data_IF_731516190334
#
_entry.id   IF_731516190334
#
_cell.length_a   1.000
_cell.length_b   1.000
_cell.length_c   1.000
_cell.angle_alpha   90.00
_cell.angle_beta   90.00
_cell.angle_gamma   90.00
#
_symmetry.space_group_name_H-M   'P 1'
#
loop_
_entity.id
_entity.type
_entity.pdbx_description
1 polymer ?
#
# COMPACT_ATOMS: atom_id res chain seq x y z
N UNK A 1 2.52 -8.61 -34.41
CA UNK A 1 2.08 -9.95 -34.34
C UNK A 1 4.00 -10.92 -33.78
N UNK A 2 3.07 -10.44 -32.19
CA UNK A 2 4.96 -10.91 -31.45
C UNK A 2 4.35 -11.73 -30.49
N UNK A 3 4.71 -13.63 -30.39
CA UNK A 3 4.10 -14.17 -29.32
C UNK A 3 4.82 -14.25 -28.40
N UNK A 4 4.47 -13.79 -27.13
CA UNK A 4 5.46 -14.95 -25.77
C UNK A 4 5.15 -15.99 -25.25
N UNK A 5 6.31 -16.63 -24.67
CA UNK A 5 5.97 -18.04 -24.64
C UNK A 5 5.67 -17.93 -23.12
N UNK A 6 4.29 -17.92 -22.86
CA UNK A 6 4.27 -18.34 -21.28
C UNK A 6 4.84 -19.10 -20.13
N UNK A 7 5.94 -18.91 -19.43
CA UNK A 7 6.72 -19.74 -18.80
C UNK A 7 5.80 -20.39 -17.50
N UNK A 8 4.65 -21.65 -18.24
CA UNK A 8 4.40 -22.28 -17.08
C UNK A 8 5.23 -23.03 -16.21
N UNK A 9 5.18 -22.25 -14.53
CA UNK A 9 6.10 -22.94 -13.68
C UNK A 9 4.78 -24.10 -13.30
N UNK A 10 5.74 -25.62 -13.69
CA UNK A 10 4.89 -26.72 -13.53
C UNK A 10 5.12 -26.93 -11.89
N UNK A 11 3.85 -26.54 -11.08
CA UNK A 11 3.58 -27.21 -10.14
C UNK A 11 4.42 -28.85 -9.68
N UNK A 12 5.15 -29.13 -9.05
CA UNK A 12 5.33 -30.48 -8.37
C UNK A 12 4.13 -31.42 -8.49
N UNK A 13 3.85 -32.30 -9.04
CA UNK A 13 2.64 -33.26 -8.86
C UNK A 13 3.22 -34.15 -7.35
N UNK A 14 2.90 -33.74 -6.47
CA UNK A 14 2.63 -35.07 -5.04
C UNK A 14 2.50 -36.08 -5.11
N UNK A 15 1.20 -36.33 -6.03
CA UNK A 15 0.79 -36.91 -6.67
C UNK A 15 1.28 -38.34 -7.18
N UNK A 16 2.44 -37.56 -8.05
CA UNK A 16 3.45 -38.72 -9.01
C UNK A 16 4.29 -38.77 -8.34
N UNK A 17 4.99 -37.92 -6.71
CA UNK A 17 5.92 -38.85 -5.85
C UNK A 17 5.38 -39.52 -5.35
N UNK A 18 4.40 -39.85 -4.94
CA UNK A 18 3.36 -40.98 -3.90
C UNK A 18 3.43 -41.81 -4.67
N UNK A 19 2.93 -41.96 -6.03
CA UNK A 19 2.55 -43.28 -6.97
C UNK A 19 4.14 -43.87 -7.36
N UNK A 20 4.84 -42.91 -7.59
CA UNK A 20 6.44 -43.26 -7.67
C UNK A 20 7.30 -44.21 -6.53
N UNK A 21 6.92 -43.62 -5.34
CA UNK A 21 7.22 -44.13 -3.92
C UNK A 21 6.66 -45.41 -3.85
N UNK A 22 5.26 -45.66 -3.92
CA UNK A 22 4.40 -46.92 -3.49
C UNK A 22 4.65 -47.81 -4.64
N UNK A 23 5.20 -47.79 -5.74
CA UNK A 23 5.44 -48.49 -6.72
C UNK A 23 6.54 -49.21 -6.42
N UNK A 24 7.53 -48.81 -6.05
CA UNK A 24 8.64 -49.07 -5.19
C UNK A 24 9.32 -49.91 -4.11
N UNK A 25 7.95 -49.32 -3.45
CA UNK A 25 7.77 -50.10 -2.16
C UNK A 25 6.97 -51.19 -2.04
N UNK A 26 6.09 -51.55 -2.98
CA UNK A 26 5.50 -52.86 -3.52
C UNK A 26 6.50 -53.83 -4.25
N UNK A 27 7.33 -53.26 -5.14
CA UNK A 27 8.40 -54.54 -5.80
C UNK A 27 9.81 -55.07 -4.76
N UNK A 28 9.62 -54.22 -3.59
CA UNK A 28 10.56 -54.93 -2.48
C UNK A 28 9.79 -56.04 -1.51
N UNK A 29 8.49 -55.80 -1.21
CA UNK A 29 7.33 -56.79 -0.62
C UNK A 29 7.39 -57.60 -1.22
N UNK A 30 7.72 -58.38 -2.35
CA UNK A 30 7.53 -59.83 -3.09
C UNK A 30 8.06 -60.84 -2.46
N UNK A 31 9.05 -60.80 -2.14
CA UNK A 31 10.03 -61.76 -1.23
C UNK A 31 9.17 -62.10 -0.16
N UNK A 32 8.74 -61.04 1.01
CA UNK A 32 7.94 -60.97 1.93
C UNK A 32 6.72 -61.53 2.00
N UNK A 33 5.83 -61.40 0.91
CA UNK A 33 4.81 -62.17 0.68
C UNK A 33 4.60 -63.62 0.09
N UNK A 34 5.77 -64.03 -0.34
CA UNK A 34 6.02 -65.38 -0.53
C UNK A 34 6.28 -66.25 0.58
N UNK A 35 7.19 -65.64 1.37
CA UNK A 35 7.42 -66.69 2.67
C UNK A 35 6.25 -66.25 3.46
N UNK A 36 5.48 -65.24 3.83
CA UNK A 36 4.31 -65.13 4.24
C UNK A 36 3.02 -66.42 4.18
N UNK A 37 3.38 -66.73 2.77
CA UNK A 37 2.38 -67.93 2.27
C UNK A 37 2.74 -69.17 2.93
N UNK A 38 4.16 -69.52 2.94
CA UNK A 38 4.85 -70.45 3.65
C UNK A 38 4.19 -70.61 5.41
N UNK A 39 3.65 -69.67 6.05
CA UNK A 39 3.75 -69.94 7.54
C UNK A 39 2.53 -70.51 7.90
N UNK A 40 2.18 -71.25 8.75
CA UNK A 40 1.39 -72.34 9.15
C UNK A 40 0.34 -71.25 9.67
N UNK A 41 -1.32 -72.18 10.06
CA UNK A 41 -2.24 -71.42 10.02
C UNK A 41 -2.13 -70.58 11.68
N UNK A 42 -1.12 -71.15 12.77
CA UNK A 42 -1.09 -70.29 14.19
C UNK A 42 -0.13 -68.90 14.07
N UNK A 43 1.00 -69.02 13.29
CA UNK A 43 1.71 -67.93 12.97
C UNK A 43 1.06 -67.35 12.06
N UNK A 44 0.56 -67.59 11.16
CA UNK A 44 0.17 -66.47 10.70
C UNK A 44 -1.19 -65.18 11.42
N UNK A 45 -1.74 -65.78 12.35
CA UNK A 45 -2.64 -64.99 13.30
C UNK A 45 -1.60 -64.18 14.35
N UNK A 46 -0.13 -64.41 14.85
CA UNK A 46 1.08 -63.62 15.24
C UNK A 46 1.26 -62.38 13.84
N UNK A 47 1.44 -62.65 13.49
CA UNK A 47 1.96 -62.19 11.72
C UNK A 47 1.11 -60.72 11.56
N UNK A 48 -0.19 -61.49 11.92
CA UNK A 48 -1.34 -60.27 11.52
C UNK A 48 -1.50 -59.76 12.68
N UNK A 49 -1.58 -60.10 14.24
CA UNK A 49 -1.58 -59.11 15.06
C UNK A 49 -0.20 -58.01 14.75
N UNK A 50 0.92 -58.83 14.73
CA UNK A 50 1.96 -57.69 14.85
C UNK A 50 1.81 -56.49 13.54
N UNK A 51 1.49 -57.25 12.36
CA UNK A 51 1.43 -56.34 10.87
C UNK A 51 0.25 -55.06 11.37
N UNK A 52 -1.06 -55.78 12.26
CA UNK A 52 -2.03 -54.43 12.79
C UNK A 52 -1.48 -53.61 13.51
N UNK A 53 -1.04 -53.93 14.50
CA UNK A 53 -0.40 -52.79 15.62
C UNK A 53 0.75 -52.07 14.83
N UNK A 54 1.78 -52.62 14.29
CA UNK A 54 2.34 -51.54 13.68
C UNK A 54 1.91 -50.89 12.30
N UNK A 55 0.82 -51.20 11.56
CA UNK A 55 -0.19 -50.09 10.86
C UNK A 55 -0.91 -49.29 11.77
N UNK A 56 -1.11 -49.25 12.97
CA UNK A 56 -2.08 -49.06 13.71
C UNK A 56 -0.71 -47.49 14.15
N UNK A 57 0.17 -47.81 14.86
CA UNK A 57 1.12 -47.36 14.95
C UNK A 57 1.92 -46.39 13.84
N UNK A 58 2.10 -46.84 12.80
CA UNK A 58 2.31 -45.88 11.54
C UNK A 58 1.15 -45.12 10.99
N UNK A 59 0.24 -45.39 10.85
CA UNK A 59 -1.42 -44.18 11.03
C UNK A 59 -1.22 -43.10 11.92
N UNK A 60 -1.05 -43.65 13.59
CA UNK A 60 -0.60 -42.82 14.50
C UNK A 60 0.26 -41.73 14.34
N UNK A 61 1.31 -42.19 14.23
CA UNK A 61 2.75 -41.03 13.77
C UNK A 61 2.36 -40.30 12.60
N UNK A 62 2.43 -40.52 11.55
CA UNK A 62 1.98 -40.12 10.04
C UNK A 62 0.90 -39.05 10.18
N UNK A 63 -0.23 -39.68 11.02
CA UNK A 63 -0.96 -38.33 11.78
C UNK A 63 -1.08 -37.01 12.52
N UNK A 64 0.15 -37.85 13.04
CA UNK A 64 0.11 -36.89 15.02
C UNK A 64 1.57 -36.03 14.53
N UNK A 65 1.99 -36.08 13.71
CA UNK A 65 3.90 -35.65 13.44
C UNK A 65 3.63 -34.42 12.46
N UNK A 66 2.41 -34.61 11.80
CA UNK A 66 1.89 -33.15 11.04
C UNK A 66 1.06 -32.38 11.56
N UNK A 67 0.68 -32.42 12.37
CA UNK A 67 -0.38 -31.78 13.34
C UNK A 67 0.36 -30.78 14.26
N UNK A 68 1.87 -31.48 14.71
CA UNK A 68 2.94 -30.79 15.69
C UNK A 68 3.69 -29.59 14.91
N UNK A 69 4.12 -30.28 13.67
CA UNK A 69 5.13 -29.66 13.19
C UNK A 69 4.23 -28.47 12.54
N UNK A 70 3.27 -28.12 11.94
CA UNK A 70 1.91 -27.15 11.18
C UNK A 70 1.93 -26.08 12.49
N UNK A 71 1.54 -26.80 13.99
CA UNK A 71 1.64 -25.50 14.91
C UNK A 71 3.03 -25.07 15.11
N UNK A 72 4.30 -26.02 15.45
CA UNK A 72 5.30 -25.52 15.54
C UNK A 72 5.47 -23.65 14.58
N UNK A 73 5.27 -24.57 12.99
CA UNK A 73 5.50 -23.58 12.08
C UNK A 73 5.10 -22.38 12.05
N UNK A 74 3.45 -22.31 12.30
CA UNK A 74 2.95 -20.99 12.54
C UNK A 74 3.31 -20.53 13.75
N UNK A 75 3.55 -20.65 14.62
CA UNK A 75 4.13 -19.93 15.66
C UNK A 75 5.74 -19.34 15.32
N UNK A 76 5.83 -19.70 14.34
CA UNK A 76 7.54 -19.40 14.11
C UNK A 76 7.44 -18.10 12.69
N UNK A 77 6.26 -18.37 11.88
CA UNK A 77 5.88 -17.40 11.17
C UNK A 77 5.19 -16.25 11.65
N UNK A 78 4.49 -16.12 12.86
CA UNK A 78 4.02 -14.82 13.94
C UNK A 78 4.49 -13.65 13.86
N UNK A 79 6.33 -13.76 14.51
CA UNK A 79 6.83 -12.07 14.77
C UNK A 79 7.40 -11.62 13.39
N UNK A 80 7.04 -12.53 12.25
CA UNK A 80 7.35 -11.74 11.11
C UNK A 80 6.02 -10.97 9.98
N UNK A 81 5.40 -11.15 10.66
CA UNK A 81 3.91 -10.98 10.52
C UNK A 81 3.76 -9.31 11.19
N UNK A 82 3.76 -9.61 12.42
CA UNK A 82 4.00 -8.78 13.24
C UNK A 82 4.80 -7.74 13.07
N UNK A 83 6.22 -7.91 12.75
CA UNK A 83 6.87 -6.57 12.14
C UNK A 83 6.42 -5.88 11.15
N UNK A 84 5.62 -6.89 10.01
CA UNK A 84 5.01 -6.06 8.78
C UNK A 84 3.92 -5.41 9.42
N UNK A 85 3.08 -5.48 10.28
CA UNK A 85 2.16 -5.14 10.75
C UNK A 85 2.43 -3.31 11.63
N UNK A 86 3.47 -3.77 12.07
CA UNK A 86 4.17 -2.83 13.19
C UNK A 86 4.93 -1.67 11.76
N UNK A 87 5.60 -2.28 11.15
CA UNK A 87 5.35 -0.71 9.63
C UNK A 87 4.52 -0.13 9.32
N UNK A 88 3.32 -1.04 9.14
CA UNK A 88 2.54 -0.40 8.47
C UNK A 88 1.44 0.43 9.44
N UNK A 89 1.63 0.40 10.43
CA UNK A 89 1.24 1.10 11.68
C UNK A 89 1.82 2.81 11.92
N UNK A 90 3.00 2.32 11.86
CA UNK A 90 4.44 3.74 12.09
C UNK A 90 3.94 4.79 10.96
N UNK A 91 3.98 3.96 9.50
CA UNK A 91 3.61 4.75 8.72
C UNK A 91 2.32 5.20 8.38
N UNK A 92 1.33 4.58 9.03
CA UNK A 92 -0.48 5.22 9.20
C UNK A 92 0.18 6.26 10.42
N UNK A 93 0.67 6.13 11.02
CA UNK A 93 0.80 7.33 12.38
C UNK A 93 1.69 8.35 11.54
N UNK A 94 2.77 8.15 11.23
CA UNK A 94 3.49 9.54 10.40
C UNK A 94 2.67 9.74 9.45
N UNK A 95 1.99 9.58 8.55
CA UNK A 95 0.63 9.93 7.56
C UNK A 95 -0.28 10.84 8.75
N UNK A 96 -0.76 10.17 10.13
CA UNK A 96 -1.65 10.82 10.67
C UNK A 96 -1.07 12.36 11.02
N UNK A 97 0.02 12.17 11.70
CA UNK A 97 1.35 13.22 12.09
C UNK A 97 1.21 14.35 10.85
N UNK A 98 1.63 14.26 9.50
CA UNK A 98 1.78 14.66 9.20
C UNK A 98 0.52 15.74 8.25
N UNK A 99 -0.83 14.83 8.53
CA UNK A 99 -1.74 15.06 8.07
C UNK A 99 -2.65 15.98 9.15
N UNK A 100 -1.63 15.89 10.57
CA UNK A 100 -1.91 16.92 11.98
C UNK A 100 -1.38 18.20 11.77
N UNK A 101 0.18 17.85 11.01
CA UNK A 101 0.53 18.83 10.81
C UNK A 101 0.16 19.94 9.82
N UNK A 102 0.00 19.18 8.62
CA UNK A 102 -0.74 19.81 7.33
C UNK A 102 -2.19 20.28 7.90
N UNK A 103 -2.40 21.41 8.73
CA UNK A 103 -3.49 22.18 8.52
C UNK A 103 -4.91 22.18 7.70
N UNK A 104 -5.64 22.18 8.65
CA UNK A 104 -7.52 22.11 8.98
C UNK A 104 -8.01 21.31 8.51
N UNK A 105 -9.13 21.20 9.63
CA UNK A 105 -9.87 20.01 9.70
C UNK A 105 -10.67 20.00 8.10
N UNK A 106 -11.30 18.60 7.75
CA UNK A 106 -11.94 18.45 6.86
C UNK A 106 -12.87 19.36 6.32
N UNK A 107 -13.90 19.77 7.42
CA UNK A 107 -15.10 20.28 7.31
C UNK A 107 -15.97 21.40 8.11
N UNK A 108 -14.55 22.45 8.27
CA UNK A 108 -14.35 23.97 8.34
C UNK A 108 -14.89 24.96 6.75
N UNK A 109 -15.36 25.74 6.47
CA UNK A 109 -15.74 26.48 5.59
C UNK A 109 -14.51 27.51 5.15
N UNK A 110 -13.72 27.01 4.06
CA UNK A 110 -12.43 28.09 4.29
C UNK A 110 -13.14 29.85 3.83
N UNK A 111 -12.74 30.46 4.22
CA UNK A 111 -12.79 31.80 4.32
C UNK A 111 -11.94 32.71 3.59
N UNK A 112 -12.21 33.63 2.48
CA UNK A 112 -11.20 34.33 2.69
C UNK A 112 -10.28 34.55 2.77
N UNK A 113 -10.14 35.22 4.16
CA UNK A 113 -9.64 35.95 4.91
C UNK A 113 -8.61 34.82 5.57
N UNK A 114 -8.28 33.39 5.08
CA UNK A 114 -7.70 32.22 5.86
C UNK A 114 -6.57 32.19 4.58
N UNK A 115 -6.90 32.48 3.24
CA UNK A 115 -5.92 32.70 2.28
C UNK A 115 -5.36 34.05 2.49
N UNK A 116 -5.72 34.70 2.87
CA UNK A 116 -5.42 36.21 2.86
C UNK A 116 -4.23 36.27 4.23
N UNK A 117 -4.64 35.40 4.89
CA UNK A 117 -3.47 35.03 6.14
C UNK A 117 -2.51 34.33 6.03
N UNK A 118 -2.39 33.27 4.35
CA UNK A 118 -1.61 32.18 4.35
C UNK A 118 -0.64 33.03 3.26
N UNK A 119 -1.03 34.12 2.17
CA UNK A 119 -0.43 34.95 1.85
C UNK A 119 0.99 35.95 2.19
N UNK A 120 0.41 36.50 3.56
CA UNK A 120 0.87 37.17 4.69
C UNK A 120 2.20 36.67 5.02
N UNK A 121 1.68 34.90 5.36
CA UNK A 121 2.93 34.63 6.25
C UNK A 121 3.84 33.82 5.11
N UNK A 122 3.26 33.57 3.79
CA UNK A 122 4.77 33.59 2.94
C UNK A 122 5.79 34.35 2.80
N UNK A 123 4.63 35.75 3.07
CA UNK A 123 5.74 37.06 2.87
C UNK A 123 5.38 38.11 1.86
N UNK A 124 3.86 37.70 1.14
CA UNK A 124 3.42 39.05 0.01
C UNK A 124 3.27 39.80 0.82
N UNK A 125 3.07 41.26 -0.07
CA UNK A 125 2.48 43.07 0.50
C UNK A 125 1.36 42.39 0.86
N UNK A 126 0.06 43.02 1.42
CA UNK A 126 -1.04 43.35 1.70
C UNK A 126 -1.31 44.08 0.21
N UNK A 127 -0.93 44.71 -0.14
CA UNK A 127 -1.54 45.27 -1.28
C UNK A 127 -1.27 44.66 -2.76
N UNK A 128 -0.24 43.45 -2.98
CA UNK A 128 -0.08 43.02 -4.14
C UNK A 128 -0.93 42.26 -4.36
N UNK A 129 -1.87 41.67 -3.94
CA UNK A 129 -3.02 40.58 -4.09
C UNK A 129 -4.24 41.35 -3.66
N UNK A 130 -5.42 40.26 -4.58
CA UNK A 130 -6.60 40.29 -4.21
C UNK A 130 -7.42 39.24 -4.30
N UNK A 131 -7.89 38.89 -3.79
CA UNK A 131 -8.59 37.59 -3.16
C UNK A 131 -9.88 37.44 -3.76
N UNK A 132 -10.62 37.01 -5.34
CA UNK A 132 -12.26 36.45 -5.03
C UNK A 132 -12.55 35.28 -5.23
N UNK A 133 -13.57 34.73 -4.20
CA UNK A 133 -14.58 33.55 -4.33
C UNK A 133 -15.28 33.89 -5.49
N UNK A 134 -14.93 32.53 -6.69
CA UNK A 134 -15.65 31.95 -7.78
C UNK A 134 -16.69 30.99 -7.61
N UNK A 135 -16.64 30.47 -6.66
CA UNK A 135 -17.00 28.86 -6.79
C UNK A 135 -17.42 28.54 -5.03
N UNK A 136 -18.27 27.54 -4.71
CA UNK A 136 -19.24 27.46 -3.32
C UNK A 136 -20.30 27.49 -3.07
N UNK A 137 -20.80 28.68 -4.22
CA UNK A 137 -22.39 28.51 -4.19
C UNK A 137 -22.66 26.97 -4.64
N UNK A 138 -23.91 26.67 -3.95
CA UNK A 138 -25.15 25.45 -4.49
C UNK A 138 -24.20 24.62 -5.01
N UNK A 139 -23.29 23.48 -4.41
CA UNK A 139 -23.04 22.25 -5.09
C UNK A 139 -21.67 22.12 -5.73
N UNK A 140 -21.45 23.10 -6.04
CA UNK A 140 -20.14 23.47 -7.04
C UNK A 140 -18.80 23.62 -5.93
N UNK A 141 -17.87 22.77 -6.57
CA UNK A 141 -16.24 22.65 -5.72
C UNK A 141 -16.11 24.22 -5.48
N UNK A 142 -15.10 24.58 -4.42
CA UNK A 142 -15.33 25.88 -3.80
C UNK A 142 -14.00 26.35 -4.80
N UNK A 143 -13.67 27.12 -5.47
CA UNK A 143 -12.68 27.81 -6.45
C UNK A 143 -12.61 28.99 -6.29
N UNK A 144 -10.93 30.11 -6.17
CA UNK A 144 -10.88 31.04 -5.55
C UNK A 144 -10.01 31.82 -6.61
N UNK A 145 -10.16 32.67 -6.73
CA UNK A 145 -9.07 33.80 -7.61
C UNK A 145 -8.44 34.41 -6.88
N UNK A 146 -7.01 34.57 -7.12
CA UNK A 146 -5.95 35.91 -6.32
C UNK A 146 -5.18 36.42 -7.72
N UNK A 147 -5.74 38.00 -7.81
CA UNK A 147 -4.89 38.53 -8.52
C UNK A 147 -3.95 39.46 -8.00
N UNK A 148 -2.78 39.31 -8.39
CA UNK A 148 -1.38 39.59 -7.85
C UNK A 148 -0.77 40.80 -8.91
N UNK A 149 -0.31 41.66 -8.21
CA UNK A 149 0.29 43.21 -8.67
C UNK A 149 1.31 43.13 -7.87
N UNK A 150 2.62 43.30 -8.79
CA UNK A 150 3.81 43.67 -8.10
C UNK A 150 4.36 42.15 -7.11
N UNK A 151 4.45 41.18 -7.16
CA UNK A 151 4.00 40.34 -6.16
C UNK A 151 5.27 39.59 -6.44
N UNK A 152 6.04 39.50 -4.97
CA UNK A 152 7.47 38.66 -5.40
C UNK A 152 7.29 37.16 -6.04
N UNK A 153 7.82 36.81 -7.11
CA UNK A 153 8.17 35.60 -7.41
C UNK A 153 8.45 34.28 -6.50
N UNK A 154 9.38 35.01 -5.67
CA UNK A 154 10.24 33.38 -4.64
C UNK A 154 9.02 33.40 -3.31
N UNK A 155 8.11 34.53 -2.77
CA UNK A 155 7.12 34.65 -1.81
C UNK A 155 6.14 33.80 -2.88
N UNK A 156 5.33 33.86 -3.99
CA UNK A 156 3.89 32.96 -4.39
C UNK A 156 4.52 31.53 -4.64
N UNK A 157 5.95 31.91 -5.15
CA UNK A 157 6.00 30.51 -5.18
C UNK A 157 6.19 29.05 -4.20
N UNK A 158 6.85 29.87 -2.83
CA UNK A 158 7.25 29.22 -1.42
C UNK A 158 5.39 29.45 -0.94
N UNK A 159 4.41 30.47 -1.25
CA UNK A 159 3.13 29.91 -0.72
C UNK A 159 2.79 28.78 -2.02
N UNK A 160 2.41 28.80 -2.90
CA UNK A 160 2.06 27.73 -3.26
C UNK A 160 2.26 26.04 -3.18
N UNK A 161 4.16 26.40 -2.88
CA UNK A 161 4.20 25.15 -2.38
C UNK A 161 3.68 24.40 -0.97
N UNK A 162 3.51 25.59 0.09
CA UNK A 162 2.28 25.57 1.18
C UNK A 162 1.10 25.11 1.28
N UNK A 163 0.71 26.27 0.57
CA UNK A 163 -0.87 25.73 0.04
C UNK A 163 -1.71 24.53 0.01
N UNK A 164 -1.03 23.47 -0.57
CA UNK A 164 -1.44 22.30 -0.66
C UNK A 164 -1.58 22.03 1.03
N UNK A 165 -0.87 21.68 1.80
CA UNK A 165 -0.99 21.37 3.17
C UNK A 165 -1.44 22.13 4.00
N UNK A 166 -1.24 23.56 3.98
CA UNK A 166 -1.84 24.42 4.53
C UNK A 166 -3.43 24.45 4.48
N UNK A 167 -4.01 24.84 3.52
CA UNK A 167 -5.39 25.02 3.29
C UNK A 167 -5.97 23.88 2.49
N UNK A 168 -5.27 22.87 1.95
CA UNK A 168 -5.74 21.92 0.85
C UNK A 168 -6.77 22.30 0.24
N UNK A 169 -5.58 23.69 -0.67
CA UNK A 169 -6.00 23.65 -2.06
C UNK A 169 -5.08 23.74 -3.00
N UNK A 170 -5.54 22.92 -4.27
CA UNK A 170 -4.50 22.97 -5.34
C UNK A 170 -4.66 24.52 -6.62
N UNK A 171 -3.10 24.57 -6.97
CA UNK A 171 -3.26 25.41 -7.95
C UNK A 171 -3.71 24.95 -9.16
N UNK A 172 -4.74 25.36 -9.62
CA UNK A 172 -5.64 24.78 -10.63
C UNK A 172 -5.37 25.28 -11.87
N UNK A 173 -4.94 26.48 -12.20
CA UNK A 173 -4.41 27.17 -13.76
C UNK A 173 -3.43 28.79 -12.73
N UNK A 174 -2.63 29.35 -13.30
CA UNK A 174 -1.71 30.29 -13.27
C UNK A 174 -1.49 31.00 -14.28
N UNK A 175 -1.29 31.89 -14.54
CA UNK A 175 -1.01 32.87 -15.50
C UNK A 175 -0.23 33.85 -15.10
N UNK A 176 1.25 33.57 -15.30
CA UNK A 176 1.64 34.79 -14.20
C UNK A 176 2.60 35.70 -15.62
N UNK A 177 2.93 36.68 -15.79
CA UNK A 177 4.14 37.71 -16.53
C UNK A 177 4.78 38.23 -15.83
N UNK A 178 6.17 38.82 -16.23
CA UNK A 178 7.02 39.52 -15.60
C UNK A 178 6.14 40.88 -15.12
N UNK A 179 6.65 41.24 -13.99
CA UNK A 179 6.13 42.65 -13.73
C UNK A 179 6.58 44.15 -14.53
N UNK A 180 5.79 44.89 -14.64
CA UNK A 180 5.92 46.04 -15.75
C UNK A 180 5.84 47.47 -14.22
N UNK A 181 6.76 48.53 -14.53
CA UNK A 181 6.69 49.46 -14.38
C UNK A 181 5.45 50.20 -15.20
N UNK A 182 4.48 51.48 -14.67
CA UNK A 182 3.92 52.28 -15.13
C UNK A 182 5.15 52.80 -16.91
N UNK A 183 6.30 53.18 -17.01
CA UNK A 183 7.03 53.10 -18.24
C UNK A 183 7.46 51.63 -19.00
N UNK A 184 6.54 50.66 -18.58
CA UNK A 184 6.89 49.50 -19.11
C UNK A 184 8.27 48.94 -19.25
N UNK A 185 8.92 49.38 -17.65
CA UNK A 185 10.14 48.26 -17.83
C UNK A 185 10.16 47.04 -16.60
N UNK A 186 10.86 45.93 -16.88
CA UNK A 186 10.38 44.94 -16.42
C UNK A 186 11.06 44.74 -14.99
N UNK A 187 10.57 44.91 -13.80
CA UNK A 187 10.66 44.96 -12.78
C UNK A 187 11.68 43.22 -12.50
N UNK A 188 13.05 42.62 -12.24
CA UNK A 188 13.19 41.87 -11.79
C UNK A 188 12.99 40.93 -10.14
N UNK A 189 12.33 39.73 -9.92
CA UNK A 189 11.64 39.22 -9.41
C UNK A 189 10.53 39.31 -8.91
N UNK A 190 9.97 40.70 -9.12
CA UNK A 190 8.35 40.31 -9.88
C UNK A 190 7.64 39.95 -10.66
N UNK A 191 6.00 39.64 -10.07
CA UNK A 191 5.01 39.46 -11.29
C UNK A 191 3.70 39.74 -11.28
N UNK A 192 3.31 40.07 -12.21
CA UNK A 192 2.03 40.24 -12.27
C UNK A 192 1.20 39.10 -12.96
N UNK A 193 -0.38 38.96 -12.26
CA UNK A 193 -1.30 38.12 -13.23
C UNK A 193 -2.24 37.22 -12.31
N UNK A 194 -2.86 35.91 -12.42
CA UNK A 194 -3.74 35.84 -12.03
C UNK A 194 -3.74 33.85 -11.81
N UNK A 195 -3.89 33.60 -10.40
CA UNK A 195 -4.02 32.33 -10.27
C UNK A 195 -5.62 31.77 -9.88
N UNK A 196 -5.66 30.45 -10.11
CA UNK A 196 -7.20 30.26 -9.59
C UNK A 196 -6.72 29.02 -8.84
N UNK A 197 -7.49 28.61 -7.12
CA UNK A 197 -7.33 27.67 -6.70
C UNK A 197 -8.61 26.78 -7.12
N UNK A 198 -8.47 25.75 -6.32
CA UNK A 198 -10.16 24.92 -6.27
C UNK A 198 -9.21 23.98 -5.28
N UNK A 199 -10.28 23.30 -4.51
CA UNK A 199 -10.36 22.20 -3.41
C UNK A 199 -9.65 20.77 -4.23
N UNK A 200 -8.75 20.31 -3.02
CA UNK A 200 -8.01 19.60 -3.16
C UNK A 200 -8.73 18.57 -3.26
N UNK A 201 -10.12 17.71 -4.17
CA UNK A 201 -10.36 16.90 -4.36
C UNK A 201 -9.62 15.55 -4.07
N UNK A 202 -9.78 14.44 -3.05
CA UNK A 202 -9.26 13.19 -2.86
C UNK A 202 -10.00 12.18 -4.27
N UNK A 203 -9.05 11.40 -4.64
CA UNK A 203 -9.53 10.63 -6.26
C UNK A 203 -9.16 9.31 -5.77
#
# INVERSE_FOLDING_TARGET
MAHHPESTMKRPDLGARAAAWSARARQGLRPLAAWHAALTSRERRLVHAGGAALALYLVFTVAIDPAWTAIARARNELPALRAQAATVTSLANEALRLRQRGGRASNTPLAPADIDASLRRAGLAPDSWRTTQEGGAAGKPASWRIDVKEASSSALMRWSDTVAADLRLRVASAELTRASTEYGRPIPGKVDGMLRLAAATDR
#
